data_IF_607175044007
#
_entry.id   IF_607175044007
#
_cell.length_a   1.000
_cell.length_b   1.000
_cell.length_c   1.000
_cell.angle_alpha   90.00
_cell.angle_beta   90.00
_cell.angle_gamma   90.00
#
_symmetry.space_group_name_H-M   'P 1'
#
loop_
_entity.id
_entity.type
_entity.pdbx_description
1 polymer ?
#
# COMPACT_ATOMS: atom_id res chain seq x y z
N UNK A 1 17.50 24.21 11.62
CA UNK A 1 18.26 23.05 11.71
C UNK A 1 18.06 21.69 11.56
N UNK A 2 17.14 21.72 13.20
CA UNK A 2 16.58 20.46 13.67
C UNK A 2 15.10 19.86 13.16
N UNK A 3 14.42 21.05 12.83
CA UNK A 3 12.91 20.43 12.37
C UNK A 3 12.87 20.20 10.90
N UNK A 4 13.75 20.25 10.00
CA UNK A 4 14.08 19.81 8.48
C UNK A 4 14.70 18.48 8.56
N UNK A 5 16.00 18.44 9.27
CA UNK A 5 16.21 16.84 9.46
C UNK A 5 14.97 16.10 10.46
N UNK A 6 14.43 16.29 11.33
CA UNK A 6 13.24 15.40 11.81
C UNK A 6 12.07 15.30 10.79
N UNK A 7 12.06 16.30 10.12
CA UNK A 7 10.75 15.99 8.61
C UNK A 7 11.29 14.71 8.00
N UNK A 8 12.67 15.51 7.56
CA UNK A 8 13.05 14.33 6.23
C UNK A 8 13.01 12.53 6.84
N UNK A 9 13.37 12.54 8.40
CA UNK A 9 13.72 11.29 9.16
C UNK A 9 12.31 10.71 9.27
N UNK A 10 11.06 11.40 9.72
CA UNK A 10 9.97 10.89 9.79
C UNK A 10 9.39 10.59 8.26
N UNK A 11 10.08 11.59 7.17
CA UNK A 11 9.44 10.99 5.61
C UNK A 11 10.52 9.75 5.20
N UNK A 12 11.32 9.44 5.71
CA UNK A 12 11.70 8.04 5.11
C UNK A 12 11.38 7.23 6.07
N UNK A 13 11.21 7.54 7.38
CA UNK A 13 10.70 6.43 7.85
C UNK A 13 9.01 5.75 7.82
N UNK A 14 8.61 6.93 7.51
CA UNK A 14 7.24 6.53 6.92
C UNK A 14 7.23 5.84 5.32
N UNK A 15 8.50 6.04 4.45
CA UNK A 15 8.49 5.31 3.10
C UNK A 15 9.00 3.96 3.31
N UNK A 16 9.70 3.72 4.31
CA UNK A 16 10.34 2.97 4.06
C UNK A 16 10.00 1.56 5.36
N UNK A 17 8.82 2.01 6.06
CA UNK A 17 8.63 1.79 7.62
C UNK A 17 6.76 0.98 7.50
N UNK A 18 6.34 1.47 6.01
CA UNK A 18 4.55 0.78 5.41
C UNK A 18 4.68 -0.70 5.70
N UNK A 19 5.77 -1.42 4.40
CA UNK A 19 5.83 -2.51 4.22
C UNK A 19 6.27 -3.57 5.59
N UNK A 20 7.18 -3.17 6.19
CA UNK A 20 7.74 -3.60 7.52
C UNK A 20 6.63 -3.83 8.63
N UNK A 21 6.03 -2.32 8.71
CA UNK A 21 4.90 -2.51 9.85
C UNK A 21 3.37 -3.37 9.39
N UNK A 22 3.48 -3.46 7.95
CA UNK A 22 2.25 -4.54 7.28
C UNK A 22 2.64 -5.80 7.89
N UNK A 23 3.79 -6.77 7.34
CA UNK A 23 4.44 -7.85 7.92
C UNK A 23 4.21 -8.00 9.52
N UNK A 24 5.01 -7.19 10.31
CA UNK A 24 4.57 -7.15 11.65
C UNK A 24 3.51 -7.21 12.30
N UNK A 25 2.42 -6.60 11.44
CA UNK A 25 0.80 -6.83 12.16
C UNK A 25 0.44 -8.16 11.50
N UNK A 26 0.50 -8.56 10.60
CA UNK A 26 0.63 -9.92 10.24
C UNK A 26 1.08 -11.41 11.04
N UNK A 27 2.32 -11.26 10.75
CA UNK A 27 3.00 -12.05 11.97
C UNK A 27 2.96 -12.17 13.19
N UNK A 28 2.03 -10.62 13.46
CA UNK A 28 1.78 -10.87 15.12
C UNK A 28 0.48 -11.49 15.34
N UNK A 29 -0.57 -11.65 13.99
CA UNK A 29 -1.38 -12.28 13.73
C UNK A 29 -1.72 -13.63 14.05
N UNK A 30 -0.92 -13.84 13.04
CA UNK A 30 -0.29 -15.28 13.09
C UNK A 30 0.03 -15.83 14.47
N UNK A 31 1.33 -15.28 15.23
CA UNK A 31 1.72 -15.50 16.27
C UNK A 31 0.75 -15.97 17.77
N UNK A 32 0.06 -14.63 17.63
CA UNK A 32 -1.67 -14.79 18.76
C UNK A 32 -2.03 -16.06 18.32
N UNK A 33 -2.35 -16.34 17.59
CA UNK A 33 -3.60 -17.76 16.64
C UNK A 33 -2.91 -18.83 17.08
N UNK A 34 -1.45 -19.06 16.56
CA UNK A 34 -0.71 -20.27 16.73
C UNK A 34 -1.03 -21.15 16.29
N UNK A 35 -1.17 -22.41 16.41
CA UNK A 35 -1.11 -24.14 16.23
C UNK A 35 -2.64 -23.89 16.32
N UNK A 36 -3.90 -23.30 16.59
CA UNK A 36 -4.81 -23.64 16.20
C UNK A 36 -5.70 -22.89 15.28
N UNK A 37 -5.11 -22.44 14.17
CA UNK A 37 -5.26 -21.73 12.83
C UNK A 37 -5.47 -22.38 11.75
N UNK A 38 -6.41 -22.69 11.62
CA UNK A 38 -6.98 -23.70 10.37
C UNK A 38 -5.94 -23.24 9.05
N UNK A 39 -5.63 -23.98 8.39
CA UNK A 39 -5.15 -24.16 7.33
C UNK A 39 -5.90 -22.85 6.01
N UNK A 40 -7.11 -23.17 6.19
CA UNK A 40 -7.60 -22.07 5.17
C UNK A 40 -7.70 -20.52 5.61
N UNK A 41 -7.56 -20.41 7.40
CA UNK A 41 -7.59 -19.05 7.83
C UNK A 41 -6.38 -18.57 7.43
N UNK A 42 -4.95 -19.16 7.70
CA UNK A 42 -3.70 -19.42 7.26
C UNK A 42 -3.55 -18.84 5.82
N UNK A 43 -3.90 -19.27 4.73
CA UNK A 43 -4.38 -19.61 3.59
C UNK A 43 -4.83 -17.66 2.90
N UNK A 44 -5.86 -17.75 3.62
CA UNK A 44 -6.88 -16.26 3.57
C UNK A 44 -6.06 -14.82 4.03
N UNK A 45 -4.92 -15.04 5.34
CA UNK A 45 -4.56 -14.41 6.17
C UNK A 45 -3.31 -13.95 5.06
N UNK A 46 -2.50 -15.08 4.48
CA UNK A 46 -1.55 -14.54 3.52
C UNK A 46 -1.79 -14.07 2.54
N UNK A 47 -2.94 -14.14 1.50
CA UNK A 47 -3.72 -13.79 0.51
C UNK A 47 -3.79 -12.03 1.07
N UNK A 48 -4.52 -11.73 2.44
CA UNK A 48 -4.54 -10.99 2.61
C UNK A 48 -3.50 -9.32 2.95
N UNK A 49 -2.07 -9.98 3.22
CA UNK A 49 -0.91 -9.38 3.57
C UNK A 49 -0.44 -9.19 2.14
N UNK A 50 0.04 -10.24 1.36
CA UNK A 50 0.28 -10.06 -0.29
C UNK A 50 -0.88 -8.62 -0.79
N UNK A 51 -1.98 -8.70 -0.55
CA UNK A 51 -2.67 -7.71 -1.14
C UNK A 51 -2.82 -6.35 -0.24
N UNK A 52 -2.51 -6.06 0.73
CA UNK A 52 -1.89 -5.26 1.05
C UNK A 52 -0.70 -4.50 1.07
N UNK A 53 0.59 -5.57 0.61
CA UNK A 53 1.89 -5.00 0.68
C UNK A 53 1.64 -4.44 -0.62
N UNK A 54 0.84 -5.24 -1.55
CA UNK A 54 0.74 -4.71 -3.24
C UNK A 54 0.03 -3.41 -3.13
N UNK A 55 -0.85 -3.15 -2.77
CA UNK A 55 -1.86 -1.88 -2.74
C UNK A 55 -1.22 -0.86 -1.83
N UNK A 56 -0.65 -1.16 -0.57
CA UNK A 56 -0.09 0.26 0.56
C UNK A 56 0.94 0.14 0.20
N UNK A 57 2.28 -0.22 -0.41
CA UNK A 57 3.47 -0.03 -0.78
C UNK A 57 3.64 1.55 -0.96
N UNK A 58 3.58 2.50 0.01
CA UNK A 58 3.52 4.07 -1.04
C UNK A 58 5.10 3.91 -1.41
N UNK A 59 5.78 3.72 -0.70
CA UNK A 59 7.24 4.22 -0.73
C UNK A 59 7.61 3.96 -2.12
N UNK A 60 7.51 3.03 -3.00
CA UNK A 60 7.14 2.40 -4.58
C UNK A 60 7.19 3.43 -5.24
N UNK A 61 5.87 4.49 -4.86
CA UNK A 61 5.96 5.46 -5.53
C UNK A 61 6.41 6.96 -5.61
N UNK A 62 7.04 6.91 -4.77
CA UNK A 62 7.72 7.89 -4.22
C UNK A 62 9.43 7.81 -4.49
N UNK A 63 9.88 6.63 -4.63
CA UNK A 63 11.38 5.82 -4.71
C UNK A 63 11.89 5.79 -6.48
N UNK A 64 10.95 5.60 -7.31
CA UNK A 64 10.42 5.37 -8.94
C UNK A 64 10.31 6.38 -9.53
N UNK A 65 11.69 7.84 -10.09
CA UNK A 65 11.48 8.66 -11.24
C UNK A 65 11.67 7.48 -12.45
N UNK A 66 11.21 7.96 -13.57
CA UNK A 66 10.16 8.98 -13.63
C UNK A 66 8.54 8.32 -13.84
N UNK A 67 8.02 8.17 -12.74
CA UNK A 67 6.21 7.75 -12.70
C UNK A 67 5.91 6.36 -14.13
N UNK A 68 7.07 5.74 -13.67
CA UNK A 68 6.54 4.36 -14.86
C UNK A 68 5.53 3.45 -14.44
N UNK A 69 4.85 3.40 -15.35
CA UNK A 69 3.95 2.35 -15.31
C UNK A 69 3.61 0.91 -14.60
N UNK A 70 4.32 1.67 -13.37
CA UNK A 70 4.26 0.30 -12.13
C UNK A 70 2.66 -0.53 -12.25
N UNK A 71 1.92 -1.33 -13.55
CA UNK A 71 1.09 -1.75 -13.25
C UNK A 71 1.90 -3.93 -13.28
N UNK A 72 1.41 -3.87 -12.43
CA UNK A 72 2.02 -5.67 -12.03
C UNK A 72 0.45 -6.32 -12.00
N UNK A 73 0.69 -7.68 -12.53
CA UNK A 73 -0.12 -8.76 -11.77
C UNK A 73 0.03 -9.03 -10.40
N UNK A 74 -1.21 -9.80 -9.88
CA UNK A 74 -1.00 -9.97 -9.00
C UNK A 74 -2.25 -10.98 -8.84
N UNK A 75 -1.42 -12.43 -8.72
CA UNK A 75 -2.62 -13.28 -8.27
C UNK A 75 -2.82 -13.88 -6.92
N UNK A 76 -4.05 -13.69 -6.10
CA UNK A 76 -4.44 -14.46 -5.21
C UNK A 76 -5.28 -15.43 -5.28
N UNK A 77 -5.33 -16.98 -4.11
CA UNK A 77 -5.91 -17.64 -4.10
C UNK A 77 -7.62 -17.13 -3.32
N UNK A 78 -7.12 -16.02 -2.86
CA UNK A 78 -8.58 -15.30 -2.58
C UNK A 78 -9.06 -14.02 -2.86
N UNK A 79 -10.05 -13.75 -3.01
CA UNK A 79 -10.35 -12.08 -3.68
C UNK A 79 -10.34 -11.54 -2.53
N UNK A 80 -9.17 -10.80 -1.80
CA UNK A 80 -9.48 -9.68 -1.49
C UNK A 80 -9.80 -8.71 -1.31
N UNK A 81 -9.49 -8.35 -3.28
CA UNK A 81 -9.97 -7.25 -3.80
C UNK A 81 -11.38 -6.78 -3.46
N UNK A 82 -12.69 -8.10 -3.67
CA UNK A 82 -13.88 -7.91 -3.73
C UNK A 82 -14.61 -7.85 -1.74
N UNK A 83 -13.59 -8.99 -0.95
CA UNK A 83 -13.50 -8.72 0.16
C UNK A 83 -13.39 -7.10 0.98
N UNK A 84 -12.35 -6.47 0.52
CA UNK A 84 -12.05 -4.82 0.95
C UNK A 84 -12.92 -3.85 0.04
N UNK A 85 -14.15 -3.96 -0.52
CA UNK A 85 -14.52 -3.09 -1.22
C UNK A 85 -16.61 -3.60 -0.80
N UNK A 86 -16.57 -4.83 -0.81
CA UNK A 86 -17.50 -5.16 0.47
C UNK A 86 -17.56 -4.73 1.88
N UNK A 87 -18.78 -3.88 1.99
CA UNK A 87 -18.87 -3.19 3.56
C UNK A 87 -18.07 -4.19 4.47
N UNK A 88 -17.12 -3.37 5.36
CA UNK A 88 -16.20 -4.14 6.30
C UNK A 88 -17.03 -4.74 7.13
N UNK A 89 -17.29 -5.88 6.92
CA UNK A 89 -17.14 -6.93 8.37
C UNK A 89 -18.86 -7.80 7.93
N UNK A 90 -19.37 -8.10 6.70
CA UNK A 90 -20.19 -8.77 6.45
C UNK A 90 -19.91 -10.37 6.58
N UNK A 91 -18.98 -10.54 5.65
CA UNK A 91 -18.40 -11.81 5.80
C UNK A 91 -16.63 -12.17 6.06
N UNK A 92 -16.16 -13.24 6.33
CA UNK A 92 -14.78 -12.98 6.43
C UNK A 92 -14.10 -13.65 5.11
N UNK A 93 -12.67 -13.48 4.82
CA UNK A 93 -12.42 -13.39 3.80
C UNK A 93 -12.41 -15.13 3.18
N UNK A 94 -12.28 -15.88 4.01
CA UNK A 94 -12.56 -17.19 4.12
C UNK A 94 -13.69 -18.07 2.90
N UNK A 95 -15.02 -16.60 3.00
CA UNK A 95 -15.74 -16.72 2.06
C UNK A 95 -15.71 -15.80 0.77
N UNK A 96 -14.92 -15.53 0.37
CA UNK A 96 -14.24 -15.25 -0.56
C UNK A 96 -12.96 -15.91 -1.35
N UNK A 97 -13.25 -17.49 -0.80
CA UNK A 97 -12.26 -18.50 -1.45
C UNK A 97 -12.20 -18.26 -3.17
N UNK A 98 -12.34 -17.76 -3.88
CA UNK A 98 -12.54 -17.62 -5.16
C UNK A 98 -10.97 -16.57 -5.65
N UNK A 99 -10.07 -17.79 -6.25
CA UNK A 99 -8.60 -16.75 -7.19
C UNK A 99 -9.27 -15.78 -7.68
N UNK A 100 -8.76 -14.52 -7.28
CA UNK A 100 -8.33 -13.20 -8.03
C UNK A 100 -6.98 -13.19 -9.23
N UNK A 101 -7.07 -12.49 -10.25
CA UNK A 101 -6.00 -12.01 -10.97
C UNK A 101 -6.19 -10.31 -11.01
N UNK A 102 -5.27 -9.85 -10.33
CA UNK A 102 -5.88 -8.26 -10.70
C UNK A 102 -4.48 -7.50 -11.27
N UNK A 103 -4.72 -6.39 -11.71
CA UNK A 103 -3.69 -5.32 -11.99
C UNK A 103 -3.51 -4.34 -10.77
N UNK A 104 -2.19 -4.40 -10.46
CA UNK A 104 -2.05 -3.32 -9.57
C UNK A 104 -1.24 -2.51 -10.16
N UNK A 105 -1.65 -1.34 -10.00
CA UNK A 105 -1.11 0.37 -10.99
C UNK A 105 -1.18 1.50 -9.63
N UNK A 106 -0.70 2.09 -10.77
CA UNK A 106 -0.95 4.01 -10.15
C UNK A 106 -1.42 4.92 -10.98
N UNK A 107 -2.31 5.67 -10.58
CA UNK A 107 -2.57 6.84 -11.32
C UNK A 107 -1.54 8.07 -11.94
N UNK A 108 -0.75 7.32 -13.00
CA UNK A 108 0.89 8.64 -13.07
C UNK A 108 -0.17 9.18 -13.60
N UNK A 109 -1.13 9.75 -14.43
CA UNK A 109 -1.15 11.31 -14.60
C UNK A 109 -1.57 12.07 -13.44
N UNK A 110 -2.22 11.65 -12.31
CA UNK A 110 -2.73 11.97 -11.12
C UNK A 110 -1.21 12.69 -10.51
N UNK A 111 -0.83 11.12 -10.57
CA UNK A 111 0.66 11.74 -9.70
C UNK A 111 1.30 12.13 -10.44
N UNK A 112 1.47 12.48 -11.48
CA UNK A 112 2.74 13.63 -12.20
C UNK A 112 2.44 14.89 -11.90
N UNK A 113 0.49 15.63 -11.56
CA UNK A 113 0.32 16.75 -11.64
C UNK A 113 0.62 17.28 -10.28
N UNK A 114 0.53 16.30 -9.36
CA UNK A 114 0.48 16.17 -8.02
C UNK A 114 2.15 16.46 -7.53
N UNK A 115 3.09 15.71 -8.46
CA UNK A 115 4.52 16.21 -7.95
C UNK A 115 5.05 17.59 -8.55
N UNK A 116 4.74 17.82 -9.89
CA UNK A 116 4.53 19.02 -10.51
C UNK A 116 4.28 20.11 -9.88
N UNK A 117 3.07 20.18 -9.32
CA UNK A 117 2.56 21.21 -8.31
C UNK A 117 3.71 21.47 -7.19
N UNK A 118 3.97 20.37 -6.38
CA UNK A 118 4.89 20.05 -5.50
C UNK A 118 6.40 20.38 -5.55
N UNK A 119 7.23 20.26 -6.96
CA UNK A 119 7.67 21.14 -7.34
C UNK A 119 7.81 22.81 -7.36
N UNK A 120 6.86 23.42 -7.82
CA UNK A 120 6.66 24.58 -8.21
C UNK A 120 6.36 25.64 -6.73
N UNK A 121 5.67 24.39 -6.11
CA UNK A 121 5.73 25.45 -4.61
C UNK A 121 7.08 25.10 -3.11
N UNK A 122 7.27 24.52 -3.46
CA UNK A 122 8.52 23.66 -2.73
C UNK A 122 9.85 23.49 -2.93
N UNK A 123 10.33 24.16 -4.46
CA UNK A 123 11.64 23.41 -4.70
C UNK A 123 11.95 22.38 -5.54
N UNK A 124 13.11 21.81 -5.51
CA UNK A 124 13.74 20.60 -5.36
C UNK A 124 14.07 19.26 -4.72
N UNK A 125 13.63 20.39 -3.16
CA UNK A 125 13.93 18.81 -2.35
C UNK A 125 12.93 18.24 -1.60
N UNK A 126 13.43 17.04 -2.51
CA UNK A 126 12.31 15.55 -2.15
C UNK A 126 11.65 15.28 -0.94
N UNK A 127 12.77 15.29 0.42
CA UNK A 127 12.12 14.74 1.38
C UNK A 127 11.41 16.23 2.20
N UNK A 128 11.78 17.15 1.64
CA UNK A 128 10.87 18.22 2.10
C UNK A 128 8.98 18.18 1.64
N UNK A 129 8.75 18.50 -0.12
CA UNK A 129 8.28 17.67 -0.68
C UNK A 129 7.06 16.55 -0.04
N UNK A 130 8.12 15.38 0.06
CA UNK A 130 6.83 14.16 0.40
C UNK A 130 6.17 14.73 1.75
N UNK A 131 7.05 14.96 2.53
CA UNK A 131 6.16 15.30 3.93
C UNK A 131 5.55 16.30 4.08
N UNK A 132 5.39 17.19 3.18
CA UNK A 132 4.06 18.21 2.95
C UNK A 132 3.54 17.63 2.08
N UNK A 133 3.72 16.79 1.65
CA UNK A 133 2.59 16.11 1.03
C UNK A 133 1.73 15.24 1.86
N UNK A 134 2.41 14.44 2.16
CA UNK A 134 1.53 13.41 3.12
C UNK A 134 0.86 14.00 4.49
N UNK A 135 1.43 15.39 4.38
CA UNK A 135 0.62 15.97 5.57
C UNK A 135 -0.67 16.91 5.22
N UNK A 136 -0.90 17.38 3.86
CA UNK A 136 -1.28 18.14 3.10
C UNK A 136 -2.92 17.17 2.48
N UNK A 137 -2.14 16.08 2.25
CA UNK A 137 -2.69 15.24 1.16
C UNK A 137 -3.25 13.84 1.73
N UNK A 138 -4.22 12.93 1.92
CA UNK A 138 -4.61 11.76 2.38
C UNK A 138 -3.78 10.94 1.70
N UNK A 139 -2.82 9.76 2.38
CA UNK A 139 -2.19 8.86 2.18
C UNK A 139 -3.09 7.91 0.87
N UNK A 140 -4.07 7.84 0.94
CA UNK A 140 -5.30 6.89 0.15
C UNK A 140 -5.07 7.44 -1.24
N UNK A 141 -4.35 8.66 -1.55
CA UNK A 141 -4.07 9.60 -2.59
C UNK A 141 -2.79 8.78 -3.52
N UNK A 142 -1.96 7.94 -2.36
CA UNK A 142 -0.63 7.64 -2.88
C UNK A 142 -0.45 6.09 -2.00
N UNK A 143 -2.28 5.21 -2.43
CA UNK A 143 -2.43 4.19 -2.75
C UNK A 143 -2.43 4.00 -4.24
N UNK A 144 -2.11 2.11 -4.69
CA UNK A 144 -1.65 1.40 -5.47
C UNK A 144 -2.75 1.04 -5.38
N UNK A 145 -3.87 1.39 -6.85
CA UNK A 145 -5.20 1.13 -7.48
C UNK A 145 -5.17 -0.87 -7.73
N UNK A 146 -5.54 -1.24 -7.29
CA UNK A 146 -6.34 -2.86 -7.72
C UNK A 146 -7.31 -3.22 -8.46
N UNK A 147 -7.40 -3.60 -9.69
CA UNK A 147 -8.35 -3.65 -10.99
C UNK A 147 -8.37 -5.21 -11.08
N UNK A 148 -9.45 -5.85 -11.15
CA UNK A 148 -9.14 -7.48 -11.26
C UNK A 148 -9.61 -7.47 -13.09
N UNK A 149 -8.45 -8.05 -13.31
CA UNK A 149 -8.43 -8.50 -14.70
C UNK A 149 -9.00 -9.58 -15.22
N UNK A 150 -9.98 -9.46 -16.58
CA UNK A 150 -10.69 -10.15 -17.12
C UNK A 150 -10.55 -10.68 -18.35
#
# INVERSE_FOLDING_TARGET
LGDNLIRKYKTELLLESCIPAIELAYSSIENIAGAAMSREVRESLRSARQWMVATRNVGAIFKSKPYVNISEALYLPYDANAWYLHELGVAPLTAYSRPGHYRIFCEAAKLKIIFEEMEKLYGGDFSFQVGKLLNNWDVKNFCRKCETIK
#
